data_IF_987290519961
#
_entry.id   IF_987290519961
#
_cell.length_a   1.000
_cell.length_b   1.000
_cell.length_c   1.000
_cell.angle_alpha   90.00
_cell.angle_beta   90.00
_cell.angle_gamma   90.00
#
_symmetry.space_group_name_H-M   'P 1'
#
loop_
_entity.id
_entity.type
_entity.pdbx_description
1 polymer ?
#
# COMPACT_ATOMS: atom_id res chain seq x y z
N UNK A 1 55.53 -69.95 31.79
CA UNK A 1 56.54 -69.46 30.64
C UNK A 1 55.42 -68.64 29.69
N UNK A 2 55.21 -67.61 29.67
CA UNK A 2 54.66 -66.47 28.94
C UNK A 2 54.06 -66.94 27.40
N UNK A 3 53.34 -65.95 27.33
CA UNK A 3 52.77 -65.18 26.24
C UNK A 3 51.37 -64.00 26.01
N UNK A 4 50.59 -62.73 25.66
CA UNK A 4 51.44 -61.92 25.07
C UNK A 4 49.99 -60.65 25.16
N UNK A 5 50.78 -59.33 25.96
CA UNK A 5 49.88 -58.55 25.56
C UNK A 5 49.22 -58.37 24.28
N UNK A 6 47.73 -58.11 24.90
CA UNK A 6 46.82 -57.45 23.52
C UNK A 6 45.75 -56.39 23.67
N UNK A 7 46.11 -55.02 23.85
CA UNK A 7 45.94 -53.53 24.33
C UNK A 7 44.98 -53.17 23.09
N UNK A 8 43.44 -53.46 23.31
CA UNK A 8 41.94 -53.05 22.54
C UNK A 8 42.41 -51.82 22.63
N UNK A 9 41.96 -50.86 21.74
CA UNK A 9 42.12 -49.77 21.44
C UNK A 9 40.31 -49.06 21.60
N UNK A 10 39.99 -48.76 22.33
CA UNK A 10 38.51 -47.53 22.35
C UNK A 10 38.76 -46.19 21.98
N UNK A 11 38.09 -46.64 20.25
CA UNK A 11 38.21 -45.13 19.93
C UNK A 11 37.72 -44.03 21.01
N UNK A 12 38.36 -42.77 20.63
CA UNK A 12 37.16 -41.72 21.92
C UNK A 12 36.37 -41.41 20.55
N UNK A 13 35.13 -41.74 21.78
CA UNK A 13 33.60 -41.23 21.07
C UNK A 13 34.06 -39.45 21.38
N UNK A 14 33.57 -38.45 20.32
CA UNK A 14 33.24 -36.85 19.85
C UNK A 14 32.22 -36.66 20.67
N UNK A 15 32.27 -36.24 21.92
CA UNK A 15 31.69 -35.31 22.76
C UNK A 15 31.34 -34.39 22.07
N UNK A 16 30.35 -33.93 21.46
CA UNK A 16 30.01 -32.51 21.09
C UNK A 16 29.31 -31.86 21.94
N UNK A 17 30.45 -30.48 22.22
CA UNK A 17 30.48 -29.38 23.36
C UNK A 17 29.36 -28.65 23.47
N UNK A 18 28.61 -28.68 24.48
CA UNK A 18 27.71 -27.78 25.05
C UNK A 18 27.01 -26.47 24.02
N UNK A 19 28.03 -25.95 24.28
CA UNK A 19 28.35 -24.88 23.55
C UNK A 19 28.04 -24.66 22.25
N UNK A 20 28.18 -25.24 21.58
CA UNK A 20 27.86 -25.15 19.80
C UNK A 20 25.62 -25.80 19.92
N UNK A 21 25.70 -26.45 20.68
CA UNK A 21 24.11 -27.19 20.16
C UNK A 21 23.23 -25.55 20.91
N UNK A 22 23.72 -24.80 22.09
CA UNK A 22 23.07 -23.72 22.19
C UNK A 22 23.11 -23.00 21.02
N UNK A 23 24.44 -22.29 20.06
CA UNK A 23 24.13 -21.15 18.88
C UNK A 23 23.51 -22.07 18.35
N UNK A 24 23.49 -23.32 18.18
CA UNK A 24 22.77 -23.90 17.16
C UNK A 24 20.73 -23.32 17.48
N UNK A 25 20.35 -23.60 18.46
CA UNK A 25 19.04 -23.41 18.86
C UNK A 25 18.63 -21.84 18.46
N UNK A 26 19.71 -20.96 19.43
CA UNK A 26 19.17 -19.49 18.78
C UNK A 26 19.15 -19.30 17.44
N UNK A 27 20.36 -19.63 16.47
CA UNK A 27 20.09 -19.33 15.39
C UNK A 27 18.76 -20.25 14.44
N UNK A 28 18.66 -21.51 15.09
CA UNK A 28 17.64 -21.85 14.20
C UNK A 28 16.26 -21.02 15.26
N UNK A 29 15.99 -20.53 16.21
CA UNK A 29 14.77 -19.73 16.72
C UNK A 29 15.11 -18.56 15.71
N UNK A 30 15.83 -17.83 15.52
CA UNK A 30 15.77 -16.62 14.93
C UNK A 30 15.44 -16.49 13.52
N UNK A 31 16.08 -17.94 12.62
CA UNK A 31 15.48 -18.29 11.46
C UNK A 31 14.07 -18.61 11.07
N UNK A 32 13.47 -19.50 12.10
CA UNK A 32 12.13 -19.16 12.23
C UNK A 32 11.33 -18.49 12.55
N UNK A 33 11.77 -17.15 13.61
CA UNK A 33 11.12 -16.13 13.61
C UNK A 33 10.99 -15.08 12.77
N UNK A 34 11.98 -14.90 12.00
CA UNK A 34 12.07 -13.99 10.88
C UNK A 34 11.27 -14.61 9.52
N UNK A 35 11.37 -16.23 9.20
CA UNK A 35 10.44 -16.69 8.52
C UNK A 35 8.92 -16.37 8.59
N UNK A 36 8.66 -16.33 9.56
CA UNK A 36 7.38 -16.37 10.05
C UNK A 36 6.77 -14.75 9.55
N UNK A 37 7.53 -14.24 10.30
CA UNK A 37 7.15 -12.34 10.19
C UNK A 37 7.23 -12.14 8.39
N UNK A 38 8.20 -12.86 7.74
CA UNK A 38 7.82 -12.87 6.21
C UNK A 38 6.52 -13.54 5.30
N UNK A 39 6.25 -15.02 5.93
CA UNK A 39 5.28 -15.16 5.54
C UNK A 39 3.88 -14.61 6.11
N UNK A 40 3.64 -13.95 6.63
CA UNK A 40 2.62 -12.96 7.46
C UNK A 40 2.35 -11.47 6.58
N UNK A 41 3.89 -11.25 5.90
CA UNK A 41 3.57 -10.15 4.86
C UNK A 41 2.85 -10.36 3.90
N UNK A 42 1.82 -10.75 3.41
CA UNK A 42 1.28 -10.78 2.97
C UNK A 42 0.43 -9.50 2.21
N UNK A 43 1.28 -8.66 0.60
CA UNK A 43 0.78 -7.94 0.58
C UNK A 43 -0.89 -8.26 -0.04
N UNK A 44 -1.51 -7.27 0.28
CA UNK A 44 -2.86 -7.00 -0.14
C UNK A 44 -2.73 -5.72 -0.98
N UNK A 45 -2.63 -6.22 -2.39
CA UNK A 45 -2.72 -5.29 -3.33
C UNK A 45 -3.91 -4.49 -3.57
N UNK A 46 -4.35 -3.20 -3.12
CA UNK A 46 -5.48 -2.65 -3.20
C UNK A 46 -5.75 -2.71 -4.59
N UNK A 47 -7.14 -2.96 -5.10
CA UNK A 47 -8.14 -3.29 -6.12
C UNK A 47 -8.75 -2.07 -7.17
N UNK A 48 -7.85 -0.79 -6.76
CA UNK A 48 -8.67 -0.02 -6.77
C UNK A 48 -7.24 0.93 -6.95
N UNK A 49 -7.15 1.85 -8.15
CA UNK A 49 -6.50 3.14 -8.35
C UNK A 49 -6.13 3.96 -7.11
N UNK A 50 -7.15 4.67 -6.65
CA UNK A 50 -6.65 5.61 -5.39
C UNK A 50 -6.34 4.55 -4.23
N UNK A 51 -6.79 3.53 -3.79
CA UNK A 51 -6.44 3.13 -2.80
C UNK A 51 -5.12 2.10 -2.96
N UNK A 52 -4.91 1.61 -4.25
CA UNK A 52 -3.38 1.24 -4.37
C UNK A 52 -2.14 2.65 -4.26
N UNK A 53 -2.59 3.90 -4.46
CA UNK A 53 -1.83 5.24 -4.64
C UNK A 53 -1.84 5.74 -3.23
N UNK A 54 -2.90 5.18 -2.47
CA UNK A 54 -2.73 5.85 -0.66
C UNK A 54 -1.56 4.34 0.04
N UNK A 55 -2.15 3.40 -0.41
CA UNK A 55 -0.78 2.87 0.24
C UNK A 55 0.52 3.20 0.13
N UNK A 56 0.96 4.03 -1.08
CA UNK A 56 2.56 4.69 -1.10
C UNK A 56 2.24 6.75 -0.81
N UNK A 57 1.29 6.76 -0.30
CA UNK A 57 1.22 8.45 0.51
C UNK A 57 0.72 8.81 -0.50
N UNK A 58 0.14 8.63 -2.00
CA UNK A 58 -0.02 9.28 -3.04
C UNK A 58 -1.79 9.35 -3.46
N UNK A 59 -2.09 10.37 -4.43
CA UNK A 59 -3.89 9.52 -4.23
C UNK A 59 -3.21 9.84 -6.20
N UNK A 60 -4.76 8.96 -6.66
CA UNK A 60 -5.32 8.95 -8.09
C UNK A 60 -6.45 10.12 -8.18
N UNK A 61 -6.09 10.50 -9.19
CA UNK A 61 -7.75 11.58 -9.91
C UNK A 61 -8.16 11.52 -11.01
N UNK A 62 -9.21 11.93 -11.44
CA UNK A 62 -9.58 11.96 -12.87
C UNK A 62 -10.17 13.34 -12.77
N UNK A 63 -9.95 13.97 -13.99
CA UNK A 63 -11.16 15.48 -14.61
C UNK A 63 -12.59 15.01 -14.28
N UNK A 64 -13.08 15.41 -13.77
CA UNK A 64 -14.67 15.44 -13.80
C UNK A 64 -15.12 17.13 -14.42
N UNK A 65 -16.42 16.17 -15.18
CA UNK A 65 -17.35 17.43 -15.84
C UNK A 65 -18.66 17.41 -15.14
N UNK A 66 -19.49 18.70 -14.36
CA UNK A 66 -20.29 18.75 -13.41
C UNK A 66 -21.40 18.24 -14.14
N UNK A 67 -21.88 18.02 -15.63
CA UNK A 67 -22.73 17.18 -16.03
C UNK A 67 -22.87 15.70 -15.89
N UNK A 68 -21.77 14.85 -16.12
CA UNK A 68 -21.64 13.52 -15.70
C UNK A 68 -21.96 13.39 -14.29
N UNK A 69 -22.10 14.03 -13.44
CA UNK A 69 -22.72 13.91 -11.80
C UNK A 69 -23.88 12.92 -11.93
N UNK A 70 -24.55 13.08 -12.84
CA UNK A 70 -25.86 12.77 -13.22
C UNK A 70 -25.93 11.10 -13.79
N UNK A 71 -24.70 10.86 -14.39
CA UNK A 71 -24.59 9.28 -14.86
C UNK A 71 -24.08 8.23 -14.51
N UNK A 72 -24.46 7.50 -13.70
CA UNK A 72 -24.60 6.26 -12.26
C UNK A 72 -23.38 5.57 -13.29
N UNK A 73 -23.17 5.20 -14.11
CA UNK A 73 -21.92 4.68 -14.92
C UNK A 73 -20.96 5.23 -14.28
N UNK A 74 -20.85 6.30 -15.29
CA UNK A 74 -19.50 7.45 -14.94
C UNK A 74 -19.64 7.66 -13.02
N UNK A 75 -20.48 7.71 -12.71
CA UNK A 75 -20.33 8.19 -11.28
C UNK A 75 -20.03 7.15 -10.32
N UNK A 76 -20.64 5.80 -10.77
CA UNK A 76 -19.97 4.40 -10.10
C UNK A 76 -18.14 4.21 -10.22
N UNK A 77 -18.15 4.04 -11.64
CA UNK A 77 -16.47 4.42 -11.62
C UNK A 77 -15.33 5.28 -10.95
N UNK A 78 -15.84 6.89 -11.27
CA UNK A 78 -15.20 7.36 -10.21
C UNK A 78 -15.18 7.23 -8.82
N UNK A 79 -16.07 6.68 -8.37
CA UNK A 79 -16.09 6.49 -6.93
C UNK A 79 -15.65 5.65 -6.04
N UNK A 80 -15.57 4.52 -7.26
CA UNK A 80 -14.51 2.96 -6.73
C UNK A 80 -13.34 3.54 -7.19
N UNK A 81 -12.59 4.47 -8.17
CA UNK A 81 -11.28 4.56 -8.66
C UNK A 81 -10.53 5.59 -7.78
N UNK A 82 -10.99 6.62 -8.15
CA UNK A 82 -10.82 7.79 -7.72
C UNK A 82 -10.49 7.78 -5.94
N UNK A 83 -9.46 9.03 -5.37
CA UNK A 83 -9.70 9.58 -4.35
C UNK A 83 -9.27 11.54 -4.58
N UNK A 84 -9.15 11.89 -5.76
CA UNK A 84 -9.18 13.17 -5.80
C UNK A 84 -9.78 13.69 -7.00
N UNK A 85 -10.24 14.69 -7.55
CA UNK A 85 -10.60 15.33 -8.57
C UNK A 85 -10.14 16.99 -9.26
N UNK A 86 -10.18 17.02 -10.39
CA UNK A 86 -9.82 18.17 -11.32
C UNK A 86 -11.35 18.50 -11.89
N UNK A 87 -11.31 19.72 -11.88
CA UNK A 87 -12.75 20.17 -12.52
C UNK A 87 -12.16 20.19 -14.14
N UNK A 88 -13.27 19.66 -15.03
CA UNK A 88 -12.16 20.01 -16.18
C UNK A 88 -12.22 20.90 -17.14
N UNK A 89 -13.42 21.59 -16.78
CA UNK A 89 -13.73 22.97 -17.11
C UNK A 89 -14.25 23.96 -16.26
N UNK A 90 -14.80 23.62 -15.37
CA UNK A 90 -16.04 24.06 -14.61
C UNK A 90 -15.28 25.48 -13.42
N UNK A 91 -13.63 25.12 -13.38
CA UNK A 91 -12.55 25.96 -12.55
C UNK A 91 -11.46 26.65 -13.27
N UNK A 92 -11.98 26.69 -14.95
CA UNK A 92 -11.79 28.02 -15.53
C UNK A 92 -11.95 29.15 -15.71
N UNK A 93 -11.25 29.74 -16.25
CA UNK A 93 -12.08 31.79 -15.33
C UNK A 93 -13.06 32.10 -16.72
N UNK A 94 -13.19 31.69 -17.85
CA UNK A 94 -14.67 31.78 -18.16
C UNK A 94 -15.74 30.86 -17.53
N UNK A 95 -15.14 29.79 -17.18
CA UNK A 95 -16.10 29.36 -16.18
C UNK A 95 -16.38 30.29 -15.17
N UNK A 96 -15.60 30.60 -14.29
CA UNK A 96 -16.06 31.27 -12.96
C UNK A 96 -16.19 32.14 -13.06
N UNK A 97 -15.51 33.14 -14.09
CA UNK A 97 -15.89 34.33 -14.21
C UNK A 97 -16.16 34.72 -15.66
N UNK A 98 -17.44 34.41 -16.02
CA UNK A 98 -17.95 34.84 -17.42
C UNK A 98 -17.76 36.23 -18.08
N UNK A 99 -17.92 37.04 -17.23
CA UNK A 99 -18.03 38.26 -17.30
C UNK A 99 -17.23 39.41 -16.06
N UNK A 100 -16.73 40.67 -16.52
CA UNK A 100 -15.67 40.98 -15.28
C UNK A 100 -16.15 41.17 -13.70
N UNK A 101 -15.98 40.82 -12.97
CA UNK A 101 -16.23 40.89 -11.73
C UNK A 101 -17.64 40.34 -11.46
N UNK A 102 -18.29 39.66 -12.12
CA UNK A 102 -19.32 38.86 -12.22
C UNK A 102 -18.93 37.43 -12.17
N UNK A 103 -18.83 36.65 -11.11
CA UNK A 103 -18.27 34.88 -10.45
C UNK A 103 -19.76 34.03 -10.27
N UNK A 104 -19.51 33.43 -11.16
CA UNK A 104 -20.18 31.94 -10.84
C UNK A 104 -19.52 30.70 -10.56
N UNK A 105 -19.64 30.20 -9.48
CA UNK A 105 -19.11 28.89 -8.59
C UNK A 105 -20.31 27.42 -9.01
N UNK A 106 -21.71 27.82 -8.99
CA UNK A 106 -22.51 26.71 -8.87
C UNK A 106 -21.96 25.42 -9.32
N UNK A 107 -21.18 25.57 -10.75
CA UNK A 107 -21.01 24.39 -11.64
C UNK A 107 -19.74 24.01 -10.77
N UNK A 108 -18.96 24.32 -10.49
CA UNK A 108 -17.43 24.23 -9.54
C UNK A 108 -17.66 23.39 -8.46
N UNK A 109 -18.70 24.29 -7.59
CA UNK A 109 -19.15 23.29 -6.36
C UNK A 109 -19.72 22.54 -6.27
N UNK A 110 -20.62 22.17 -7.46
CA UNK A 110 -21.17 20.89 -7.52
C UNK A 110 -19.87 19.32 -7.33
N UNK A 111 -18.55 19.79 -7.92
CA UNK A 111 -17.75 19.28 -8.18
C UNK A 111 -16.93 18.71 -6.51
N UNK A 112 -16.61 19.87 -6.53
CA UNK A 112 -15.80 20.36 -4.91
C UNK A 112 -16.58 19.68 -4.32
N UNK A 113 -18.12 19.20 -4.01
CA UNK A 113 -18.90 19.03 -3.05
C UNK A 113 -18.97 17.41 -2.85
N UNK A 114 -19.29 16.90 -4.27
CA UNK A 114 -18.72 15.93 -4.16
C UNK A 114 -17.39 15.11 -3.68
N UNK A 115 -16.65 15.77 -4.17
CA UNK A 115 -14.73 15.38 -3.38
C UNK A 115 -15.15 15.32 -2.19
N UNK A 116 -15.40 16.43 -1.29
CA UNK A 116 -15.54 16.88 -0.22
C UNK A 116 -16.01 15.88 0.95
N UNK A 117 -17.68 15.12 0.42
CA UNK A 117 -18.47 14.81 0.78
C UNK A 117 -17.75 12.93 1.02
N UNK A 118 -16.66 12.73 -0.10
CA UNK A 118 -15.83 11.84 0.08
C UNK A 118 -14.60 11.63 1.00
N UNK A 119 -14.64 12.59 1.27
CA UNK A 119 -12.64 12.76 2.21
C UNK A 119 -11.77 13.29 1.08
N UNK A 120 -11.80 13.32 -0.25
CA UNK A 120 -11.46 13.47 -1.60
C UNK A 120 -10.75 14.97 -2.00
N UNK A 121 -9.31 14.55 -2.31
CA UNK A 121 -8.58 15.87 -2.28
C UNK A 121 -9.49 16.51 -3.80
N UNK A 122 -9.05 17.84 -3.93
CA UNK A 122 -9.50 18.74 -5.10
C UNK A 122 -8.55 19.65 -5.53
N UNK A 123 -8.04 19.70 -6.85
CA UNK A 123 -7.41 20.30 -7.49
C UNK A 123 -7.57 21.63 -8.44
N UNK A 124 -7.71 22.74 -8.09
CA UNK A 124 -7.87 23.68 -8.95
C UNK A 124 -7.20 23.77 -10.38
N UNK A 125 -7.57 23.89 -11.39
CA UNK A 125 -7.45 23.55 -12.52
C UNK A 125 -7.59 24.64 -13.41
N UNK A 126 -6.61 25.62 -14.46
CA UNK A 126 -7.29 26.86 -15.37
C UNK A 126 -6.60 26.16 -16.46
#
# INVERSE_FOLDING_TARGET
MNNAHARASGRPATRLRPRTALVSAAVGLALVATSVVVATSSASAATTLGASAAEKGRYFGAAVAGHKLNDSTYVGILNREFNSVTAENEMKIDALEPQQNNFTFGNADRIVNHALSRGWKVRGHT
#
